data_IF_888541260222
#
_entry.id   IF_888541260222
#
_cell.length_a   1.000
_cell.length_b   1.000
_cell.length_c   1.000
_cell.angle_alpha   90.00
_cell.angle_beta   90.00
_cell.angle_gamma   90.00
#
_symmetry.space_group_name_H-M   'P 1'
#
loop_
_entity.id
_entity.type
_entity.pdbx_description
1 polymer ?
#
# COMPACT_ATOMS: atom_id res chain seq x y z
N UNK A 1 -39.48 24.93 -19.21
CA UNK A 1 -38.62 25.32 -19.14
C UNK A 1 -37.85 24.90 -18.02
N UNK A 2 -36.45 24.58 -18.31
CA UNK A 2 -36.37 23.31 -17.44
C UNK A 2 -35.74 23.22 -15.57
N UNK A 3 -36.39 22.53 -15.03
CA UNK A 3 -36.61 22.19 -13.43
C UNK A 3 -35.82 22.62 -12.55
N UNK A 4 -36.32 23.73 -11.93
CA UNK A 4 -35.27 23.46 -10.70
C UNK A 4 -35.23 22.73 -9.96
N UNK A 5 -34.69 21.69 -10.18
CA UNK A 5 -34.40 20.19 -9.29
C UNK A 5 -33.41 20.50 -8.29
N UNK A 6 -33.49 20.52 -7.37
CA UNK A 6 -33.33 20.33 -6.13
C UNK A 6 -31.40 20.40 -5.26
N UNK A 7 -31.09 21.96 -5.51
CA UNK A 7 -29.79 22.32 -5.34
C UNK A 7 -29.72 22.29 -3.90
N UNK A 8 -31.15 22.78 -3.42
CA UNK A 8 -30.86 22.33 -1.66
C UNK A 8 -30.84 20.96 -1.16
N UNK A 9 -31.22 19.92 -1.58
CA UNK A 9 -30.94 18.92 -1.48
C UNK A 9 -29.55 18.16 -1.92
N UNK A 10 -28.89 18.66 -2.93
CA UNK A 10 -27.04 18.31 -3.56
C UNK A 10 -26.38 18.56 -2.23
N UNK A 11 -26.95 20.00 -2.13
CA UNK A 11 -26.32 21.00 -0.88
C UNK A 11 -26.06 20.16 0.32
N UNK A 12 -27.19 20.14 0.97
CA UNK A 12 -27.64 18.80 2.20
C UNK A 12 -27.13 17.38 1.63
N UNK A 13 -26.87 16.69 0.68
CA UNK A 13 -26.05 15.69 1.04
C UNK A 13 -24.45 15.69 0.89
N UNK A 14 -24.27 16.80 0.01
CA UNK A 14 -22.76 17.13 0.33
C UNK A 14 -22.46 17.55 1.87
N UNK A 15 -22.95 18.46 2.40
CA UNK A 15 -23.12 18.87 3.75
C UNK A 15 -22.96 17.45 4.88
N UNK A 16 -24.12 16.57 5.06
CA UNK A 16 -23.76 15.22 5.34
C UNK A 16 -22.39 14.37 4.91
N UNK A 17 -22.02 14.07 3.76
CA UNK A 17 -20.85 13.39 3.20
C UNK A 17 -20.10 14.31 3.96
N UNK A 18 -19.77 15.19 3.78
CA UNK A 18 -18.40 16.22 4.84
C UNK A 18 -18.40 16.13 6.17
N UNK A 19 -20.15 16.31 6.55
CA UNK A 19 -19.74 15.91 8.41
C UNK A 19 -18.91 14.47 8.81
N UNK A 20 -19.58 13.48 7.52
CA UNK A 20 -19.19 12.15 7.85
C UNK A 20 -17.66 11.85 7.58
N UNK A 21 -17.22 12.24 6.97
CA UNK A 21 -15.70 12.56 6.34
C UNK A 21 -14.74 12.76 7.72
N UNK A 22 -15.44 14.32 8.45
CA UNK A 22 -15.10 14.77 9.54
C UNK A 22 -15.10 14.13 10.98
N UNK A 23 -15.82 13.32 10.92
CA UNK A 23 -16.40 12.25 12.57
C UNK A 23 -14.94 11.23 12.29
N UNK A 24 -14.94 10.77 10.83
CA UNK A 24 -13.53 9.87 11.00
C UNK A 24 -12.56 10.38 11.01
N UNK A 25 -12.20 11.63 11.38
CA UNK A 25 -10.77 12.62 11.41
C UNK A 25 -10.52 12.61 13.22
N UNK A 26 -11.54 12.56 13.79
CA UNK A 26 -11.39 12.89 15.36
C UNK A 26 -12.05 11.35 16.34
N UNK A 27 -12.02 10.43 15.41
CA UNK A 27 -12.12 9.11 16.28
C UNK A 27 -10.59 9.25 17.23
N UNK A 28 -10.32 9.21 18.42
CA UNK A 28 -8.71 8.62 19.08
C UNK A 28 -8.69 7.16 19.05
N UNK A 29 -8.10 6.93 18.00
CA UNK A 29 -7.83 5.41 17.64
C UNK A 29 -6.15 5.66 17.60
N UNK A 30 -5.40 5.10 18.11
CA UNK A 30 -4.80 4.65 18.65
C UNK A 30 -3.53 5.49 17.76
N UNK A 31 -2.79 6.30 17.60
CA UNK A 31 -1.53 7.62 17.30
C UNK A 31 -0.83 6.18 16.09
N UNK A 32 -1.46 5.38 15.15
CA UNK A 32 -0.34 4.93 14.50
C UNK A 32 -0.04 5.76 13.54
N UNK A 33 1.42 6.18 13.88
CA UNK A 33 2.16 7.19 12.92
C UNK A 33 1.50 6.40 11.23
N UNK A 34 1.26 7.55 10.18
CA UNK A 34 1.30 7.05 9.13
C UNK A 34 3.01 6.69 8.66
N UNK A 35 3.08 5.51 8.27
CA UNK A 35 3.98 4.84 7.49
C UNK A 35 4.13 5.22 6.14
N UNK A 36 5.03 5.99 5.78
CA UNK A 36 5.48 6.28 4.16
C UNK A 36 6.01 5.03 3.60
N UNK A 37 5.89 4.85 2.25
CA UNK A 37 6.36 3.77 1.84
C UNK A 37 8.00 3.79 1.23
N UNK A 38 8.26 2.39 1.78
CA UNK A 38 10.03 2.12 1.67
C UNK A 38 10.33 2.16 0.43
N UNK A 39 9.76 2.02 -0.09
CA UNK A 39 10.59 2.20 -1.50
C UNK A 39 10.05 3.16 -2.26
N UNK A 40 9.46 4.29 -2.09
CA UNK A 40 9.65 5.27 -2.24
C UNK A 40 10.05 6.97 -1.63
N UNK A 41 11.49 6.82 -1.28
CA UNK A 41 11.71 7.77 -0.57
C UNK A 41 11.78 9.33 -1.75
N UNK A 42 11.27 10.57 -1.20
CA UNK A 42 11.36 11.77 -1.70
C UNK A 42 12.43 12.18 -2.13
N UNK A 43 13.94 11.61 -1.66
CA UNK A 43 15.31 12.37 -1.47
C UNK A 43 15.50 11.56 -2.98
N UNK A 44 14.80 10.67 -3.63
CA UNK A 44 15.18 9.52 -4.71
C UNK A 44 16.74 8.71 -4.39
N UNK A 45 16.83 8.70 -3.17
CA UNK A 45 17.46 7.54 -2.89
C UNK A 45 16.60 5.94 -3.11
N UNK A 46 15.76 6.05 -3.71
CA UNK A 46 14.49 4.82 -3.48
C UNK A 46 15.51 3.57 -4.00
N UNK A 47 15.35 2.45 -3.50
CA UNK A 47 16.34 0.86 -3.79
C UNK A 47 15.37 0.62 -5.16
N UNK A 48 16.28 0.87 -6.13
CA UNK A 48 15.53 0.05 -7.29
C UNK A 48 15.61 -1.53 -7.17
N UNK A 49 13.91 -1.73 -7.70
CA UNK A 49 13.54 -2.96 -7.39
C UNK A 49 13.76 -4.19 -9.19
N UNK A 50 14.57 -4.86 -8.59
CA UNK A 50 15.15 -5.90 -9.52
C UNK A 50 15.16 -7.73 -9.09
N UNK A 51 15.28 -8.37 -9.57
CA UNK A 51 14.78 -9.45 -9.47
C UNK A 51 16.48 -9.98 -8.78
N UNK A 52 17.71 -9.22 -9.17
CA UNK A 52 19.13 -9.72 -8.90
C UNK A 52 19.45 -9.41 -7.41
N UNK A 53 18.63 -8.59 -6.76
CA UNK A 53 18.81 -8.08 -5.58
C UNK A 53 18.71 -9.04 -4.34
N UNK A 54 18.67 -10.24 -4.01
CA UNK A 54 17.99 -10.98 -3.51
C UNK A 54 17.81 -10.56 -1.96
N UNK A 55 18.50 -9.41 -1.15
CA UNK A 55 18.78 -9.21 0.16
C UNK A 55 17.51 -8.35 0.20
N UNK A 56 17.43 -7.26 -1.01
CA UNK A 56 16.31 -6.13 -0.97
C UNK A 56 14.70 -7.02 -1.19
N UNK A 57 14.82 -8.20 -1.73
CA UNK A 57 13.43 -9.15 -1.71
C UNK A 57 13.05 -9.64 -0.29
N UNK A 58 14.29 -10.26 0.24
CA UNK A 58 13.83 -11.23 1.31
C UNK A 58 13.06 -10.32 2.70
N UNK A 59 13.75 -9.30 2.64
CA UNK A 59 12.91 -8.10 3.56
C UNK A 59 11.50 -7.95 3.36
N UNK A 60 10.55 -8.11 2.41
CA UNK A 60 9.47 -8.50 2.05
C UNK A 60 9.06 -9.74 2.03
N UNK A 61 9.57 -10.49 2.44
CA UNK A 61 8.59 -12.40 2.51
C UNK A 61 8.95 -12.60 3.70
N UNK A 62 8.24 -13.18 3.91
CA UNK A 62 7.82 -14.03 5.69
C UNK A 62 8.87 -14.94 6.14
N UNK A 63 9.26 -15.26 7.17
CA UNK A 63 9.63 -16.49 7.58
C UNK A 63 9.35 -17.89 7.19
N UNK A 64 7.86 -17.85 6.71
CA UNK A 64 7.44 -19.27 5.47
C UNK A 64 8.08 -18.90 4.54
N UNK A 65 8.64 -17.91 3.95
CA UNK A 65 8.80 -17.72 2.33
C UNK A 65 7.60 -17.38 1.48
N UNK A 66 6.33 -16.92 2.17
CA UNK A 66 5.46 -15.90 1.58
C UNK A 66 5.78 -14.74 1.47
N UNK A 67 5.24 -13.49 0.36
CA UNK A 67 5.20 -12.81 0.26
C UNK A 67 4.25 -11.36 1.01
N UNK A 68 4.70 -10.94 1.59
CA UNK A 68 3.88 -9.74 2.63
C UNK A 68 3.19 -9.22 1.66
N UNK A 69 1.98 -8.83 2.71
CA UNK A 69 1.06 -7.85 1.71
C UNK A 69 1.27 -6.51 2.02
N UNK A 70 0.40 -5.60 1.49
CA UNK A 70 1.04 -3.89 1.35
C UNK A 70 0.50 -3.24 2.30
N UNK A 71 -0.06 -3.88 3.15
CA UNK A 71 -0.79 -3.40 4.44
C UNK A 71 -0.11 -3.40 5.70
N UNK A 72 0.65 -4.73 5.78
CA UNK A 72 2.19 -4.54 6.29
C UNK A 72 2.98 -4.15 6.18
N UNK A 73 3.55 -4.18 4.81
CA UNK A 73 4.73 -3.45 4.47
C UNK A 73 4.90 -1.92 4.16
N UNK A 74 3.66 -1.25 3.95
CA UNK A 74 3.18 0.01 3.61
C UNK A 74 4.03 0.35 2.46
N UNK A 75 3.91 -0.50 1.66
CA UNK A 75 4.47 -0.44 -0.03
C UNK A 75 3.31 0.38 -1.19
N UNK A 76 3.75 1.19 -1.76
CA UNK A 76 2.44 1.71 -2.75
C UNK A 76 1.90 0.80 -4.02
N UNK A 77 0.74 0.52 -4.16
CA UNK A 77 0.53 -0.38 -4.99
C UNK A 77 0.91 -0.24 -6.21
N UNK A 78 1.66 0.21 -6.90
CA UNK A 78 2.35 0.45 -8.39
C UNK A 78 3.54 -0.70 -8.02
N UNK A 79 4.30 -0.40 -6.43
CA UNK A 79 5.72 -0.81 -6.43
C UNK A 79 5.70 -2.26 -6.06
N UNK A 80 4.28 -2.47 -5.14
CA UNK A 80 3.68 -3.76 -4.41
C UNK A 80 4.11 -5.01 -5.70
N UNK A 81 3.46 -4.36 -6.79
CA UNK A 81 3.09 -5.48 -8.14
C UNK A 81 4.78 -5.55 -8.93
N UNK A 82 5.39 -4.64 -9.05
CA UNK A 82 6.85 -4.75 -9.37
C UNK A 82 7.40 -5.71 -8.18
N UNK A 83 7.71 -5.33 -6.97
CA UNK A 83 7.83 -6.35 -6.26
C UNK A 83 7.36 -8.01 -6.11
N UNK A 84 6.45 -7.78 -5.82
CA UNK A 84 5.67 -9.14 -6.70
C UNK A 84 6.39 -10.28 -7.39
N UNK A 85 6.41 -9.50 -8.51
CA UNK A 85 6.94 -10.03 -10.43
C UNK A 85 8.46 -9.98 -10.08
N UNK A 86 9.27 -9.24 -9.27
CA UNK A 86 10.69 -9.55 -8.70
C UNK A 86 10.97 -10.48 -7.96
N UNK A 87 9.95 -10.94 -7.25
CA UNK A 87 10.26 -12.06 -6.29
C UNK A 87 10.03 -13.33 -6.71
N UNK A 88 9.02 -13.44 -7.94
CA UNK A 88 8.92 -14.68 -8.72
C UNK A 88 9.28 -14.98 -9.52
N UNK A 89 10.20 -14.30 -10.37
CA UNK A 89 11.31 -14.42 -11.17
C UNK A 89 12.91 -14.93 -10.30
N UNK A 90 13.22 -14.15 -9.22
CA UNK A 90 13.94 -14.37 -7.78
C UNK A 90 14.07 -16.30 -7.51
N UNK A 91 12.66 -16.36 -7.22
CA UNK A 91 12.64 -17.86 -7.11
C UNK A 91 12.39 -18.99 -7.81
N UNK A 92 11.98 -18.39 -9.69
CA UNK A 92 12.21 -19.24 -10.87
C UNK A 92 13.89 -19.81 -10.75
N UNK A 93 14.62 -18.41 -10.12
CA UNK A 93 15.94 -18.15 -10.67
C UNK A 93 17.03 -19.28 -9.36
N UNK A 94 16.27 -20.11 -8.35
CA UNK A 94 16.52 -19.97 -7.00
C UNK A 94 17.41 -19.33 -6.20
N UNK A 95 17.09 -17.92 -6.15
CA UNK A 95 17.93 -17.02 -5.42
C UNK A 95 16.74 -16.91 -4.19
N UNK A 96 15.35 -17.51 -4.38
CA UNK A 96 14.36 -17.22 -2.99
C UNK A 96 14.14 -18.47 -3.32
N UNK A 97 13.97 -18.87 -1.54
CA UNK A 97 13.26 -20.01 -1.55
C UNK A 97 11.68 -19.96 -1.87
N UNK A 98 10.49 -21.22 -1.77
CA UNK A 98 9.57 -21.46 -1.45
C UNK A 98 9.06 -21.69 -0.55
N UNK A 99 9.72 -22.12 0.32
CA UNK A 99 8.72 -22.37 1.52
C UNK A 99 10.21 -22.46 2.65
N UNK A 100 10.25 -22.23 3.54
CA UNK A 100 10.79 -22.53 4.64
C UNK A 100 10.34 -23.54 5.49
N UNK A 101 11.20 -24.41 5.93
CA UNK A 101 10.64 -25.70 7.29
C UNK A 101 11.40 -24.86 8.33
N UNK A 102 10.23 -24.87 8.92
CA UNK A 102 10.23 -24.06 10.32
C UNK A 102 10.59 -25.89 11.33
#
# INVERSE_FOLDING_TARGET
>A
MTENIDTANIDAIKNKTLKRTANRANKEVFFRRRKGCPLSAPDGTAPIITYKDPDLLSKFISECGRVLPARVTNVCRSKQRELTKAIKIARELALLPFVYHQ
#
